data_IF_762054546673
#
_entry.id   IF_762054546673
#
_cell.length_a   1.000
_cell.length_b   1.000
_cell.length_c   1.000
_cell.angle_alpha   90.00
_cell.angle_beta   90.00
_cell.angle_gamma   90.00
#
_symmetry.space_group_name_H-M   'P 1'
#
loop_
_entity.id
_entity.type
_entity.pdbx_description
1 polymer ?
#
# COMPACT_ATOMS: atom_id res chain seq x y z
N UNK A 1 -23.46 5.08 -5.30
CA UNK A 1 -21.96 3.64 -5.02
C UNK A 1 -22.30 3.15 -3.52
N UNK A 2 -21.59 1.90 -2.71
CA UNK A 2 -21.63 1.77 -1.50
C UNK A 2 -20.32 1.93 -1.42
N UNK A 3 -20.20 2.11 -0.12
CA UNK A 3 -18.98 2.90 0.66
C UNK A 3 -18.17 1.67 0.55
N UNK A 4 -18.72 0.42 1.14
CA UNK A 4 -18.29 -0.82 0.55
C UNK A 4 -17.25 -1.52 0.02
N UNK A 5 -18.03 -1.16 -1.81
CA UNK A 5 -17.52 -1.06 -3.04
C UNK A 5 -16.03 -0.25 -3.43
N UNK A 6 -16.46 0.91 -3.17
CA UNK A 6 -15.39 1.99 -2.73
C UNK A 6 -14.04 1.82 -2.09
N UNK A 7 -14.27 1.34 -1.09
CA UNK A 7 -13.08 0.48 0.23
C UNK A 7 -12.35 -0.48 -0.60
N UNK A 8 -12.96 -1.21 -0.98
CA UNK A 8 -12.91 -2.14 -1.34
C UNK A 8 -12.10 -2.10 -3.19
N UNK A 9 -11.89 -1.34 -3.34
CA UNK A 9 -11.70 -0.95 -4.52
C UNK A 9 -10.19 -0.08 -4.77
N UNK A 10 -10.68 0.76 -3.47
CA UNK A 10 -8.99 1.67 -2.72
C UNK A 10 -8.13 -0.01 -2.54
N UNK A 11 -8.65 -1.28 -1.64
CA UNK A 11 -7.77 -1.91 -1.29
C UNK A 11 -6.91 -2.74 -2.73
N UNK A 12 -8.01 -2.74 -3.65
CA UNK A 12 -6.75 -3.15 -5.12
C UNK A 12 -5.75 -1.93 -5.58
N UNK A 13 -6.45 -0.89 -5.50
CA UNK A 13 -5.53 0.17 -6.02
C UNK A 13 -4.25 -0.24 -5.03
N UNK A 14 -4.10 -0.24 -3.06
CA UNK A 14 -2.67 0.19 -2.25
C UNK A 14 -2.02 -1.18 -2.93
N UNK A 15 -2.85 -2.45 -3.26
CA UNK A 15 -2.03 -3.34 -3.79
C UNK A 15 -1.23 -2.96 -5.00
N UNK A 16 -1.39 -2.55 -6.01
CA UNK A 16 -1.08 -2.23 -7.11
C UNK A 16 -0.13 -1.15 -7.01
N UNK A 17 0.01 -0.04 -6.40
CA UNK A 17 0.81 1.16 -5.64
C UNK A 17 1.89 -0.08 -5.57
N UNK A 18 1.67 -0.76 -4.11
CA UNK A 18 2.85 -1.30 -3.16
C UNK A 18 3.52 -2.35 -4.03
N UNK A 19 3.01 -3.02 -5.49
CA UNK A 19 3.99 -3.58 -5.98
C UNK A 19 4.81 -2.84 -6.88
N UNK A 20 4.39 -1.95 -7.24
CA UNK A 20 5.05 -0.72 -7.71
C UNK A 20 5.92 0.05 -7.43
N UNK A 21 6.13 0.69 -5.84
CA UNK A 21 7.15 0.36 -5.23
C UNK A 21 7.93 -0.41 -4.88
N UNK A 22 7.73 -1.64 -4.96
CA UNK A 22 8.53 -2.96 -4.67
C UNK A 22 9.64 -2.84 -5.98
N UNK A 23 9.06 -3.17 -7.16
CA UNK A 23 9.97 -2.67 -7.90
C UNK A 23 10.35 -1.86 -8.59
N UNK A 24 10.06 -0.31 -8.33
CA UNK A 24 11.12 0.89 -8.28
C UNK A 24 12.26 0.74 -7.08
N UNK A 25 12.30 0.30 -5.96
CA UNK A 25 13.14 -0.03 -4.86
C UNK A 25 14.12 -1.09 -5.89
N UNK A 26 13.88 -1.97 -6.41
CA UNK A 26 14.64 -3.43 -7.03
C UNK A 26 15.28 -2.36 -8.17
N UNK A 27 15.44 -1.41 -8.71
CA UNK A 27 15.58 -0.48 -9.63
C UNK A 27 16.59 0.31 -9.04
N UNK A 28 16.33 0.52 -7.98
CA UNK A 28 18.20 1.48 -7.28
C UNK A 28 18.41 0.85 -6.09
N UNK A 29 18.46 -0.51 -5.87
CA UNK A 29 18.66 -0.96 -5.05
C UNK A 29 20.39 -1.34 -5.67
N UNK A 30 21.50 -1.36 -4.94
CA UNK A 30 22.76 -1.61 -5.23
C UNK A 30 23.40 -0.61 -5.72
N UNK A 31 22.58 0.77 -6.12
CA UNK A 31 23.23 1.56 -7.50
C UNK A 31 23.55 2.90 -6.03
N UNK A 32 24.26 4.19 -7.05
CA UNK A 32 24.70 5.32 -6.04
C UNK A 32 23.15 5.76 -5.48
N UNK A 33 21.97 5.59 -5.57
CA UNK A 33 20.61 5.91 -4.84
C UNK A 33 20.23 5.32 -3.77
N UNK A 34 21.33 4.39 -2.84
CA UNK A 34 20.68 3.60 -1.80
C UNK A 34 19.69 4.67 -0.55
N UNK A 35 20.12 5.78 -0.86
CA UNK A 35 18.96 6.49 0.27
C UNK A 35 17.22 6.66 -0.12
N UNK A 36 17.30 6.69 -1.49
CA UNK A 36 16.08 6.48 -2.67
C UNK A 36 15.12 5.02 -1.69
N UNK A 37 15.95 4.06 -2.11
CA UNK A 37 15.93 2.66 -1.36
C UNK A 37 15.13 2.62 -0.13
N UNK A 38 15.50 3.29 1.11
CA UNK A 38 15.19 3.55 2.18
C UNK A 38 14.27 4.37 2.27
N UNK A 39 13.71 5.38 1.96
CA UNK A 39 12.64 6.12 1.46
C UNK A 39 11.52 5.57 0.98
N UNK A 40 11.69 4.55 0.12
CA UNK A 40 10.94 3.84 -0.47
C UNK A 40 10.19 2.63 0.23
N UNK A 41 10.97 2.25 1.06
CA UNK A 41 10.64 1.09 2.04
C UNK A 41 10.10 1.83 2.97
N UNK A 42 10.36 2.66 3.62
CA UNK A 42 9.53 3.57 4.62
C UNK A 42 8.39 3.87 4.28
N UNK A 43 8.37 4.54 2.66
CA UNK A 43 6.82 4.44 2.48
C UNK A 43 6.33 3.50 2.14
N UNK A 44 6.00 2.11 2.04
CA UNK A 44 5.76 0.55 2.01
C UNK A 44 5.27 0.52 2.94
N UNK A 45 6.22 0.88 4.46
CA UNK A 45 5.34 0.69 5.35
C UNK A 45 4.32 1.21 5.68
N UNK A 46 4.25 2.42 5.59
CA UNK A 46 3.04 3.20 5.81
C UNK A 46 2.02 2.99 5.18
N UNK A 47 1.96 2.79 3.98
CA UNK A 47 1.07 2.07 3.19
C UNK A 47 0.41 0.98 3.45
N UNK A 48 1.30 -0.22 4.23
CA UNK A 48 0.75 -1.29 4.56
C UNK A 48 0.20 -1.26 5.70
N UNK A 49 0.46 0.28 6.49
CA UNK A 49 -0.15 0.49 8.24
C UNK A 49 -1.50 0.64 7.33
N UNK A 50 -1.69 2.00 6.89
CA UNK A 50 -2.89 2.20 6.30
C UNK A 50 -3.78 1.46 5.52
N UNK A 51 -3.57 0.57 4.54
CA UNK A 51 -3.75 -0.90 3.86
C UNK A 51 -4.55 -1.91 5.21
N UNK A 52 -3.76 -2.16 6.27
CA UNK A 52 -4.58 -3.07 7.58
C UNK A 52 -5.31 -2.32 8.09
N UNK A 53 -5.57 -0.56 7.97
CA UNK A 53 -6.61 -0.05 9.23
C UNK A 53 -7.97 0.45 8.33
N UNK A 54 -7.53 -0.14 7.03
CA UNK A 54 -8.74 0.05 5.97
C UNK A 54 -9.35 -1.26 5.57
N UNK A 55 -8.74 -2.26 5.63
CA UNK A 55 -9.40 -3.80 6.17
C UNK A 55 -9.85 -3.94 6.78
N UNK A 56 -9.72 -3.58 8.43
CA UNK A 56 -10.70 -3.38 9.45
C UNK A 56 -11.79 -2.53 9.12
N UNK A 57 -11.80 -1.58 9.02
CA UNK A 57 -12.63 -0.93 8.22
C UNK A 57 -14.08 -1.57 7.74
N UNK A 58 -13.19 -1.99 6.45
CA UNK A 58 -13.94 -2.84 5.72
C UNK A 58 -15.22 -4.12 6.40
N UNK A 59 -14.41 -4.68 7.53
CA UNK A 59 -14.80 -5.69 7.85
C UNK A 59 -15.69 -5.62 9.29
N UNK A 60 -15.61 -3.99 9.99
CA UNK A 60 -16.62 -3.80 10.23
C UNK A 60 -17.46 -3.27 9.73
N UNK A 61 -17.65 -2.87 8.24
CA UNK A 61 -19.17 -2.85 7.81
C UNK A 61 -19.81 -3.84 6.93
N UNK A 62 -19.04 -5.05 7.05
CA UNK A 62 -19.72 -6.14 6.77
C UNK A 62 -20.32 -7.00 7.54
N UNK A 63 -20.20 -7.30 9.31
CA UNK A 63 -20.38 -7.44 10.46
C UNK A 63 -21.56 -6.58 11.30
N UNK A 64 -21.75 -5.12 10.52
CA UNK A 64 -22.99 -4.43 10.94
C UNK A 64 -24.51 -4.04 10.19
#
# INVERSE_FOLDING_TARGET
MSIHADLTSIMSTFDQILERLDESAKEVSGGPKEDVVADLYEVERHLRQAQRRLKRAIDYLETS
#
